data_IF_808730599391
#
_entry.id   IF_808730599391
#
_cell.length_a   1.000
_cell.length_b   1.000
_cell.length_c   1.000
_cell.angle_alpha   90.00
_cell.angle_beta   90.00
_cell.angle_gamma   90.00
#
_symmetry.space_group_name_H-M   'P 1'
#
loop_
_entity.id
_entity.type
_entity.pdbx_description
1 polymer ?
#
# COMPACT_ATOMS: atom_id res chain seq x y z
N UNK A 1 -91.20 -10.57 24.05
CA UNK A 1 -89.74 -9.74 24.42
C UNK A 1 -88.59 -10.61 24.04
N UNK A 2 -88.80 -12.29 24.60
CA UNK A 2 -87.60 -12.94 24.92
C UNK A 2 -87.30 -13.66 23.65
N UNK A 3 -88.26 -13.39 22.28
CA UNK A 3 -87.57 -14.87 21.75
C UNK A 3 -87.00 -13.01 20.27
N UNK A 4 -87.40 -12.35 20.46
CA UNK A 4 -86.47 -11.23 19.82
C UNK A 4 -84.94 -10.81 20.00
N UNK A 5 -84.52 -11.50 21.35
CA UNK A 5 -83.54 -11.34 22.08
C UNK A 5 -82.81 -12.62 21.50
N UNK A 6 -83.24 -13.55 21.30
CA UNK A 6 -82.67 -14.63 20.95
C UNK A 6 -82.18 -14.76 19.31
N UNK A 7 -83.04 -14.05 18.79
CA UNK A 7 -82.98 -13.71 17.09
C UNK A 7 -81.98 -12.60 16.56
N UNK A 8 -81.78 -11.90 17.90
CA UNK A 8 -80.63 -11.05 17.51
C UNK A 8 -79.43 -11.61 18.10
N UNK A 9 -79.19 -12.43 19.31
CA UNK A 9 -78.22 -13.26 19.47
C UNK A 9 -77.66 -14.10 18.12
N UNK A 10 -78.77 -14.94 17.43
CA UNK A 10 -78.19 -15.86 16.71
C UNK A 10 -77.84 -14.81 15.25
N UNK A 11 -78.27 -13.90 14.61
CA UNK A 11 -77.60 -13.25 13.79
C UNK A 11 -76.28 -12.02 14.17
N UNK A 12 -76.15 -11.89 15.60
CA UNK A 12 -74.85 -11.18 15.52
C UNK A 12 -73.50 -12.49 15.81
N UNK A 13 -73.78 -13.66 16.61
CA UNK A 13 -72.68 -14.59 16.76
C UNK A 13 -72.04 -15.10 15.59
N UNK A 14 -72.36 -15.22 14.33
CA UNK A 14 -71.68 -15.61 12.96
C UNK A 14 -70.94 -14.14 12.65
N UNK A 15 -71.68 -13.31 12.16
CA UNK A 15 -71.19 -11.56 12.20
C UNK A 15 -69.43 -11.38 13.13
N UNK A 16 -69.87 -12.00 14.24
CA UNK A 16 -68.52 -11.94 15.20
C UNK A 16 -67.39 -13.07 15.08
N UNK A 17 -67.74 -14.23 14.88
CA UNK A 17 -66.77 -15.23 14.29
C UNK A 17 -66.33 -14.98 13.12
N UNK A 18 -66.77 -14.12 11.79
CA UNK A 18 -66.14 -13.65 10.87
C UNK A 18 -64.91 -12.53 11.31
N UNK A 19 -65.79 -11.85 12.06
CA UNK A 19 -64.85 -10.67 12.68
C UNK A 19 -63.26 -11.46 13.43
N UNK A 20 -63.77 -11.94 13.58
CA UNK A 20 -62.31 -12.74 14.84
C UNK A 20 -61.66 -13.80 13.46
N UNK A 21 -61.89 -14.48 13.05
CA UNK A 21 -61.57 -14.70 11.76
C UNK A 21 -61.18 -13.90 10.72
N UNK A 22 -61.31 -12.53 10.19
CA UNK A 22 -60.83 -11.70 9.58
C UNK A 22 -59.21 -11.27 10.18
N UNK A 23 -59.72 -11.00 11.60
CA UNK A 23 -58.51 -10.24 12.75
C UNK A 23 -57.19 -11.08 12.46
N UNK A 24 -57.98 -12.52 13.01
CA UNK A 24 -56.52 -13.93 13.22
C UNK A 24 -56.00 -13.66 11.73
N UNK A 25 -56.86 -13.94 10.66
CA UNK A 25 -56.06 -13.75 9.40
C UNK A 25 -55.06 -12.27 9.25
N UNK A 26 -55.52 -11.53 9.18
CA UNK A 26 -54.74 -10.08 9.50
C UNK A 26 -53.70 -10.19 10.74
N UNK A 27 -53.92 -10.49 11.09
CA UNK A 27 -52.68 -10.65 12.15
C UNK A 27 -51.39 -11.71 11.69
N UNK A 28 -52.18 -13.07 11.41
CA UNK A 28 -51.13 -13.97 10.49
C UNK A 28 -50.95 -13.54 8.95
N UNK A 29 -50.80 -13.13 8.43
CA UNK A 29 -50.63 -12.09 7.49
C UNK A 29 -49.42 -11.32 7.26
N UNK A 30 -49.91 -9.94 8.31
CA UNK A 30 -48.97 -8.89 8.96
C UNK A 30 -47.73 -9.96 9.32
N UNK A 31 -47.44 -10.62 10.53
CA UNK A 31 -46.51 -11.53 11.03
C UNK A 31 -46.08 -12.22 9.66
N UNK A 32 -46.14 -12.83 9.17
CA UNK A 32 -45.58 -13.30 7.48
C UNK A 32 -44.74 -12.45 6.72
N UNK A 33 -45.74 -11.43 6.53
CA UNK A 33 -44.79 -10.30 5.77
C UNK A 33 -43.61 -9.38 6.35
N UNK A 34 -43.80 -9.45 7.72
CA UNK A 34 -42.69 -9.23 8.24
C UNK A 34 -41.37 -9.89 7.99
N UNK A 35 -41.51 -10.79 8.41
CA UNK A 35 -40.53 -12.03 7.98
C UNK A 35 -39.99 -11.88 6.95
N UNK A 36 -40.55 -12.46 5.85
CA UNK A 36 -40.10 -12.12 4.17
C UNK A 36 -39.77 -11.06 4.29
N UNK A 37 -39.96 -9.76 4.64
CA UNK A 37 -39.50 -8.39 4.22
C UNK A 37 -38.32 -8.15 4.86
N UNK A 38 -37.93 -8.82 6.12
CA UNK A 38 -36.58 -8.77 7.25
C UNK A 38 -35.49 -9.59 6.32
N UNK A 39 -36.24 -11.14 5.99
CA UNK A 39 -35.02 -12.11 5.09
C UNK A 39 -34.62 -11.37 3.53
N UNK A 40 -36.02 -10.23 2.76
CA UNK A 40 -35.28 -9.62 1.60
C UNK A 40 -34.31 -8.56 2.31
N UNK A 41 -34.12 -7.75 3.12
CA UNK A 41 -33.51 -6.72 3.69
C UNK A 41 -32.06 -7.99 3.79
N UNK A 42 -32.05 -8.69 4.63
CA UNK A 42 -30.87 -9.31 5.05
C UNK A 42 -30.49 -9.64 4.00
N UNK A 43 -30.84 -10.25 2.71
CA UNK A 43 -30.13 -10.78 1.49
C UNK A 43 -29.57 -9.43 0.64
N UNK A 44 -30.38 -8.59 0.32
CA UNK A 44 -30.05 -7.64 0.32
C UNK A 44 -28.64 -6.72 0.95
N UNK A 45 -29.00 -6.78 2.03
CA UNK A 45 -27.25 -6.24 2.86
C UNK A 45 -26.06 -7.39 2.70
N UNK A 46 -26.44 -8.53 2.56
CA UNK A 46 -25.54 -9.70 2.34
C UNK A 46 -24.54 -9.34 0.59
N UNK A 47 -25.86 -9.24 -0.11
CA UNK A 47 -25.38 -8.73 -1.65
C UNK A 47 -24.88 -7.93 -1.64
N UNK A 48 -24.53 -6.51 -1.17
CA UNK A 48 -24.13 -4.99 -1.00
C UNK A 48 -22.89 -5.31 -0.32
N UNK A 49 -22.62 -6.19 0.72
CA UNK A 49 -21.51 -6.34 1.26
C UNK A 49 -20.42 -7.41 0.58
N UNK A 50 -20.92 -8.97 -0.12
CA UNK A 50 -20.21 -8.92 -1.51
C UNK A 50 -19.56 -8.18 -2.40
N UNK A 51 -20.20 -7.17 -3.23
CA UNK A 51 -20.19 -6.80 -4.00
C UNK A 51 -19.24 -5.37 -3.58
N UNK A 52 -19.00 -4.74 -2.30
CA UNK A 52 -18.24 -4.17 -2.23
C UNK A 52 -16.85 -5.31 -1.62
N UNK A 53 -16.65 -6.27 -0.81
CA UNK A 53 -15.89 -7.32 -0.61
C UNK A 53 -15.14 -7.93 -2.62
N UNK A 54 -16.06 -7.47 -3.49
CA UNK A 54 -15.94 -7.95 -4.52
C UNK A 54 -15.42 -6.79 -5.05
N UNK A 55 -15.17 -5.26 -5.40
CA UNK A 55 -14.77 -4.61 -5.45
C UNK A 55 -13.11 -3.94 -4.81
N UNK A 56 -13.42 -3.75 -3.73
CA UNK A 56 -11.99 -4.15 -3.02
C UNK A 56 -11.04 -5.32 -3.61
N UNK A 57 -11.49 -6.75 -3.69
CA UNK A 57 -10.55 -7.46 -4.36
C UNK A 57 -9.84 -7.39 -5.46
N UNK A 58 -11.04 -6.49 -6.29
CA UNK A 58 -10.61 -6.19 -7.35
C UNK A 58 -9.48 -4.93 -7.82
N UNK A 59 -9.70 -4.21 -6.57
CA UNK A 59 -8.77 -2.88 -6.27
C UNK A 59 -7.77 -3.68 -5.77
N UNK A 60 -7.73 -4.56 -4.92
CA UNK A 60 -6.11 -5.00 -4.39
C UNK A 60 -5.53 -5.70 -5.27
N UNK A 61 -6.34 -6.50 -6.47
CA UNK A 61 -5.85 -7.38 -7.36
C UNK A 61 -4.54 -6.64 -8.37
N UNK A 62 -5.69 -5.14 -8.75
CA UNK A 62 -4.28 -4.26 -9.32
C UNK A 62 -3.55 -3.34 -8.70
N UNK A 63 -3.36 -3.15 -7.58
CA UNK A 63 -2.59 -2.01 -6.67
C UNK A 63 -1.33 -2.96 -6.16
N UNK A 64 -1.49 -4.09 -5.85
CA UNK A 64 -0.58 -5.07 -5.01
C UNK A 64 0.25 -5.09 -5.71
N UNK A 65 0.20 -5.62 -7.55
CA UNK A 65 1.67 -5.84 -7.91
C UNK A 65 2.34 -4.50 -8.12
N UNK A 66 1.16 -3.59 -8.28
CA UNK A 66 2.34 -2.23 -8.54
C UNK A 66 3.17 -1.72 -7.44
N UNK A 67 2.55 -1.93 -6.02
CA UNK A 67 3.18 -1.73 -4.81
C UNK A 67 4.43 -2.94 -4.79
N UNK A 68 4.49 -3.82 -5.04
CA UNK A 68 5.35 -4.89 -5.10
C UNK A 68 6.64 -4.08 -5.93
N UNK A 69 5.96 -4.48 -7.05
CA UNK A 69 6.95 -3.46 -8.10
C UNK A 69 7.81 -2.39 -8.08
N UNK A 70 7.04 -1.40 -6.78
CA UNK A 70 7.45 -0.13 -6.63
C UNK A 70 8.93 -0.89 -5.83
N UNK A 71 8.29 -1.56 -4.87
CA UNK A 71 9.64 -1.42 -3.84
C UNK A 71 10.60 -2.58 -4.46
N UNK A 72 10.42 -3.36 -5.47
CA UNK A 72 11.21 -4.24 -6.15
C UNK A 72 12.17 -2.66 -6.84
N UNK A 73 12.07 -2.30 -7.64
CA UNK A 73 12.30 -1.02 -8.00
C UNK A 73 13.43 -0.35 -6.98
N UNK A 74 12.51 -0.26 -5.64
CA UNK A 74 13.53 1.12 -4.69
C UNK A 74 14.85 -0.07 -4.44
N UNK A 75 14.64 -1.31 -4.09
CA UNK A 75 15.74 -2.39 -3.54
C UNK A 75 16.86 -2.04 -5.00
N UNK A 76 16.37 -2.52 -5.82
CA UNK A 76 17.55 -2.04 -7.11
C UNK A 76 17.98 -0.40 -7.31
N UNK A 77 17.05 0.44 -7.07
CA UNK A 77 18.09 1.70 -7.28
C UNK A 77 18.22 1.91 -5.90
N UNK A 78 18.42 1.28 -4.30
CA UNK A 78 19.45 0.98 -3.53
C UNK A 78 21.36 0.38 -3.63
N UNK A 79 20.41 -0.74 -4.53
CA UNK A 79 21.82 -1.86 -5.01
C UNK A 79 22.82 -0.74 -6.15
N UNK A 80 22.07 -0.29 -6.66
CA UNK A 80 22.35 0.89 -7.78
C UNK A 80 23.47 1.72 -7.30
N UNK A 81 22.75 2.50 -6.12
CA UNK A 81 23.62 3.40 -5.90
C UNK A 81 24.36 3.43 -4.79
N UNK A 82 24.68 2.09 -3.99
CA UNK A 82 25.89 1.34 -3.60
C UNK A 82 27.13 1.82 -4.21
N UNK A 83 28.40 2.01 -3.51
CA UNK A 83 29.46 2.61 -4.19
C UNK A 83 30.15 1.44 -4.49
N UNK A 84 30.49 0.23 -4.06
CA UNK A 84 31.15 -1.23 -4.51
C UNK A 84 30.54 -1.35 -5.90
N UNK A 85 29.60 -1.33 -6.20
CA UNK A 85 28.19 -1.69 -7.29
C UNK A 85 28.38 -0.65 -8.21
N UNK A 86 28.23 0.89 -7.95
CA UNK A 86 28.47 1.82 -8.28
C UNK A 86 29.91 2.04 -9.43
N UNK A 87 30.92 1.96 -8.28
CA UNK A 87 32.13 2.04 -9.15
C UNK A 87 32.88 1.19 -10.21
N UNK A 88 32.09 0.01 -9.55
CA UNK A 88 32.36 -1.26 -11.18
C UNK A 88 31.95 -0.81 -12.29
N UNK A 89 31.00 -0.18 -12.28
CA UNK A 89 30.28 0.37 -12.82
C UNK A 89 30.64 1.46 -14.15
N UNK A 90 31.10 2.59 -12.94
CA UNK A 90 31.40 3.78 -13.87
C UNK A 90 32.86 4.18 -13.81
N UNK A 91 33.79 2.91 -13.31
CA UNK A 91 34.83 3.47 -13.28
C UNK A 91 35.56 3.05 -14.68
N UNK A 92 36.41 3.50 -15.79
CA UNK A 92 36.92 3.43 -16.71
C UNK A 92 38.33 3.91 -17.00
N UNK A 93 38.92 3.16 -17.73
CA UNK A 93 40.83 3.63 -18.28
C UNK A 93 40.69 4.24 -18.17
N UNK A 94 41.55 5.37 -17.54
CA UNK A 94 42.33 6.70 -17.99
C UNK A 94 41.54 8.08 -17.70
N UNK A 95 40.18 7.76 -16.47
CA UNK A 95 39.63 8.73 -15.82
C UNK A 95 40.63 9.47 -14.94
N UNK A 96 40.47 10.64 -14.39
CA UNK A 96 41.16 11.53 -13.39
C UNK A 96 39.71 11.03 -12.12
N UNK A 97 40.17 11.82 -10.91
CA UNK A 97 39.48 11.93 -10.15
C UNK A 97 38.02 12.44 -9.95
N UNK A 98 38.09 13.81 -10.80
CA UNK A 98 37.06 14.70 -11.22
C UNK A 98 36.25 14.35 -11.60
N UNK A 99 36.64 13.47 -12.82
CA UNK A 99 35.94 12.57 -13.67
C UNK A 99 35.19 11.87 -13.40
N UNK A 100 35.50 11.08 -12.59
CA UNK A 100 34.65 9.95 -11.80
C UNK A 100 34.22 10.25 -10.94
N UNK A 101 34.25 11.26 -10.24
CA UNK A 101 33.25 12.05 -8.93
C UNK A 101 32.04 12.33 -9.78
N UNK A 102 32.14 13.23 -10.79
CA UNK A 102 30.98 13.96 -11.84
C UNK A 102 30.21 12.87 -12.55
N UNK A 103 30.81 11.26 -12.66
CA UNK A 103 29.74 10.57 -13.47
C UNK A 103 28.91 9.84 -12.36
N UNK A 104 30.19 9.45 -11.52
CA UNK A 104 29.07 8.88 -10.03
C UNK A 104 27.96 9.48 -9.79
N UNK A 105 28.37 10.93 -9.58
CA UNK A 105 27.04 11.82 -9.03
C UNK A 105 25.41 11.98 -10.01
N UNK A 106 26.48 11.92 -10.81
CA UNK A 106 25.10 12.11 -11.98
C UNK A 106 24.44 10.47 -11.96
N UNK A 107 25.30 9.28 -12.37
CA UNK A 107 24.63 8.02 -12.01
C UNK A 107 23.88 8.26 -10.87
N UNK A 108 24.12 8.58 -9.67
CA UNK A 108 22.99 8.58 -8.94
C UNK A 108 21.70 9.10 -9.08
N UNK A 109 22.09 10.32 -9.48
CA UNK A 109 20.80 11.76 -10.13
C UNK A 109 19.84 10.59 -11.03
N UNK A 110 20.55 10.20 -12.06
CA UNK A 110 19.39 10.06 -12.99
C UNK A 110 18.93 8.58 -12.49
N UNK A 111 19.42 7.41 -12.13
CA UNK A 111 18.92 6.24 -11.05
C UNK A 111 17.70 6.62 -9.86
N UNK A 112 18.03 7.31 -9.44
CA UNK A 112 16.68 8.49 -8.26
C UNK A 112 15.70 8.91 -9.39
N UNK A 113 16.25 10.01 -10.48
CA UNK A 113 15.08 10.63 -11.73
C UNK A 113 14.40 9.32 -12.34
N UNK A 114 14.85 8.34 -12.43
CA UNK A 114 13.95 7.09 -13.53
C UNK A 114 13.30 6.38 -12.33
N UNK A 115 13.81 6.39 -11.08
CA UNK A 115 13.14 5.90 -9.72
C UNK A 115 11.96 6.86 -8.91
N UNK A 116 11.74 8.37 -9.55
CA UNK A 116 11.36 8.95 -8.78
C UNK A 116 9.30 8.64 -8.41
N UNK A 117 8.73 8.13 -9.69
CA UNK A 117 7.35 8.30 -9.43
C UNK A 117 7.09 6.95 -8.70
N UNK A 118 7.54 5.92 -8.36
CA UNK A 118 7.45 5.48 -7.46
C UNK A 118 7.18 5.36 -6.03
N UNK A 119 7.57 6.85 -5.66
CA UNK A 119 7.33 7.24 -4.34
C UNK A 119 5.62 6.97 -4.15
N UNK A 120 4.84 7.56 -5.21
CA UNK A 120 3.44 7.19 -5.01
C UNK A 120 2.53 5.57 -4.18
N UNK A 121 3.69 4.76 -4.51
CA UNK A 121 3.47 3.58 -4.12
C UNK A 121 3.76 2.73 -3.08
N UNK A 122 4.45 3.57 -2.04
CA UNK A 122 5.97 3.84 -0.79
C UNK A 122 5.16 4.94 0.33
N UNK A 123 5.23 4.18 1.58
CA UNK A 123 4.93 4.90 2.69
C UNK A 123 5.98 5.95 3.30
N UNK A 124 5.42 7.69 3.23
CA UNK A 124 6.51 8.02 2.99
C UNK A 124 7.58 8.23 4.54
N UNK A 125 7.82 7.52 5.62
CA UNK A 125 8.35 7.07 6.17
C UNK A 125 9.80 5.97 5.77
N UNK A 126 9.30 4.84 5.10
CA UNK A 126 10.30 4.91 4.24
C UNK A 126 10.83 5.13 3.04
N UNK A 127 10.26 6.42 2.35
CA UNK A 127 10.45 7.20 1.62
C UNK A 127 11.31 8.04 1.69
N UNK A 128 11.23 8.72 3.14
CA UNK A 128 12.58 9.50 3.95
C UNK A 128 13.94 8.50 4.12
N UNK A 129 13.99 7.27 4.07
CA UNK A 129 14.71 6.77 4.22
C UNK A 129 15.63 6.21 3.11
N UNK A 130 15.32 5.94 2.12
CA UNK A 130 15.42 6.28 0.93
C UNK A 130 16.31 7.77 0.11
N UNK A 131 15.33 8.65 0.24
CA UNK A 131 15.85 10.10 0.00
C UNK A 131 17.07 10.60 1.18
N UNK A 132 17.32 9.93 1.90
CA UNK A 132 18.45 10.25 3.46
C UNK A 132 19.36 9.34 2.76
N UNK A 133 19.44 7.94 2.21
CA UNK A 133 20.64 7.25 1.78
C UNK A 133 20.81 8.02 0.66
N UNK A 134 20.24 8.24 -0.01
CA UNK A 134 20.83 8.65 -1.57
C UNK A 134 21.47 9.97 -1.37
N UNK A 135 21.13 11.43 -0.32
CA UNK A 135 21.90 12.02 0.02
C UNK A 135 23.22 11.79 0.79
N UNK A 136 23.11 10.64 1.61
CA UNK A 136 24.29 9.83 2.27
C UNK A 136 25.13 9.76 1.43
N UNK A 137 24.69 8.98 -0.08
CA UNK A 137 26.00 8.52 -1.03
C UNK A 137 26.32 9.90 -1.69
N UNK A 138 25.33 10.94 -1.92
CA UNK A 138 25.95 12.04 -2.22
C UNK A 138 27.53 12.71 -1.65
N UNK A 139 26.84 12.75 -0.28
CA UNK A 139 28.02 13.31 0.99
C UNK A 139 28.85 12.64 0.83
N UNK A 140 29.04 11.29 1.10
CA UNK A 140 30.51 10.78 0.77
C UNK A 140 30.89 10.66 -0.24
N UNK A 141 30.66 10.56 -1.81
CA UNK A 141 31.50 10.55 -2.99
C UNK A 141 31.92 12.42 -2.68
N UNK A 142 31.24 13.01 -2.29
CA UNK A 142 31.90 14.81 -2.44
C UNK A 142 33.08 14.94 -1.10
N UNK A 143 33.20 14.21 0.02
CA UNK A 143 33.91 14.55 1.02
C UNK A 143 35.31 13.35 0.45
N UNK A 144 34.97 12.34 0.18
CA UNK A 144 36.02 11.78 -0.22
C UNK A 144 36.80 12.29 -1.22
N UNK A 145 35.98 13.05 -2.56
CA UNK A 145 36.45 13.78 -3.46
C UNK A 145 37.38 15.08 -2.90
N UNK A 146 37.24 15.52 -1.43
CA UNK A 146 37.75 16.33 -1.11
C UNK A 146 39.12 16.28 -0.76
N UNK A 147 39.44 14.62 -0.52
CA UNK A 147 40.69 14.42 0.16
C UNK A 147 41.94 13.96 -0.91
N UNK A 148 41.50 14.59 -2.17
CA UNK A 148 41.65 13.47 -3.49
C UNK A 148 42.18 14.98 -5.02
N UNK A 149 43.36 15.08 -5.65
CA UNK A 149 43.11 16.43 -6.18
C UNK A 149 42.27 15.42 -7.23
N UNK A 150 42.06 16.64 -8.20
CA UNK A 150 40.89 16.30 -9.09
C UNK A 150 41.68 15.69 -10.91
N UNK A 151 43.10 16.11 -10.62
CA UNK A 151 43.71 15.42 -11.72
C UNK A 151 44.47 14.00 -11.06
N UNK A 152 44.18 13.36 -10.26
CA UNK A 152 44.78 12.70 -10.04
C UNK A 152 43.88 11.09 -10.60
N UNK A 153 44.72 10.08 -10.51
CA UNK A 153 44.20 8.64 -11.16
C UNK A 153 43.00 8.47 -10.41
N UNK A 154 41.79 7.97 -10.89
CA UNK A 154 40.74 7.61 -10.35
C UNK A 154 40.61 6.44 -9.41
N UNK A 155 41.35 5.62 -9.74
CA UNK A 155 41.52 4.74 -8.35
C UNK A 155 41.96 5.27 -7.70
N UNK A 156 42.31 6.39 -7.20
CA UNK A 156 42.48 7.00 -5.84
C UNK A 156 41.17 7.26 -5.22
N UNK A 157 40.40 7.95 -5.89
CA UNK A 157 39.02 8.40 -5.45
C UNK A 157 38.51 7.09 -5.47
N UNK A 158 38.32 6.39 -6.03
CA UNK A 158 38.13 4.80 -5.85
C UNK A 158 37.83 4.06 -4.11
N UNK A 159 38.76 4.37 -4.00
CA UNK A 159 39.57 3.59 -3.27
C UNK A 159 39.14 4.33 -1.34
N UNK A 160 39.29 6.10 -2.27
CA UNK A 160 38.61 6.67 -0.57
C UNK A 160 37.37 6.81 -0.30
N UNK A 161 36.45 6.69 -1.44
CA UNK A 161 34.82 5.95 -1.31
C UNK A 161 34.54 4.92 -0.43
N UNK A 162 35.61 3.80 -0.66
CA UNK A 162 35.10 2.36 -0.38
C UNK A 162 35.74 3.14 1.68
N UNK A 163 36.85 3.33 1.98
CA UNK A 163 37.27 3.85 2.63
C UNK A 163 36.71 4.37 4.04
N UNK A 164 36.05 5.40 3.05
CA UNK A 164 34.68 6.16 4.02
C UNK A 164 33.71 5.04 4.36
N UNK A 165 33.24 4.63 3.23
CA UNK A 165 32.12 3.99 3.16
C UNK A 165 32.33 2.55 4.45
N UNK A 166 32.97 2.08 4.15
CA UNK A 166 33.56 1.07 5.55
C UNK A 166 34.04 1.58 6.87
N UNK A 167 34.56 3.09 7.32
CA UNK A 167 34.39 3.33 8.50
C UNK A 167 33.43 4.24 9.25
N UNK A 168 31.94 4.37 7.98
CA UNK A 168 31.13 4.20 8.77
C UNK A 168 30.17 3.21 9.87
N UNK A 169 29.96 3.64 10.58
CA UNK A 169 29.30 2.99 11.29
C UNK A 169 27.56 2.56 11.22
N UNK A 170 27.22 3.29 10.79
CA UNK A 170 25.70 2.68 9.94
C UNK A 170 25.69 3.19 8.44
N UNK A 171 25.24 1.83 7.82
CA UNK A 171 25.24 1.83 6.42
C UNK A 171 23.46 2.81 6.03
N UNK A 172 23.33 4.16 5.81
CA UNK A 172 22.26 4.37 5.30
C UNK A 172 21.72 3.16 3.85
N UNK A 173 22.17 2.69 3.15
CA UNK A 173 21.64 2.05 2.42
C UNK A 173 20.68 0.51 2.97
N UNK A 174 21.67 0.03 4.00
CA UNK A 174 20.83 -0.98 4.70
C UNK A 174 19.50 -0.61 5.50
N UNK A 175 19.98 0.65 6.07
CA UNK A 175 18.75 1.14 6.92
C UNK A 175 17.59 1.63 6.19
N UNK A 176 17.72 2.49 4.57
CA UNK A 176 16.58 2.27 4.26
C UNK A 176 16.26 0.83 3.31
N UNK A 177 16.78 -0.30 2.94
CA UNK A 177 16.32 -1.55 2.49
C UNK A 177 15.50 -2.11 3.88
N UNK A 178 16.26 -1.99 4.95
CA UNK A 178 14.96 -2.22 6.21
C UNK A 178 13.99 -1.80 6.26
N UNK A 179 13.97 -0.37 6.05
CA UNK A 179 12.17 0.69 6.06
C UNK A 179 11.70 -0.10 5.07
N UNK A 180 12.01 -0.71 3.83
CA UNK A 180 11.42 -1.08 2.97
C UNK A 180 10.49 -2.24 3.28
N UNK A 181 11.53 -3.56 3.65
CA UNK A 181 11.31 -4.33 4.12
C UNK A 181 10.29 -4.89 5.24
N UNK A 182 10.54 -4.15 6.29
CA UNK A 182 9.18 -3.52 7.70
C UNK A 182 7.91 -3.08 6.78
N UNK A 183 7.92 -2.39 5.61
CA UNK A 183 6.63 -1.86 5.09
C UNK A 183 5.91 -3.45 4.42
N UNK A 184 6.54 -3.63 3.78
CA UNK A 184 6.05 -5.00 3.14
C UNK A 184 5.41 -6.10 3.96
N UNK A 185 6.13 -6.23 5.03
CA UNK A 185 6.17 -7.30 6.35
C UNK A 185 4.61 -6.15 6.98
N UNK A 186 4.40 -5.07 7.07
CA UNK A 186 3.20 -4.81 7.63
C UNK A 186 2.14 -4.33 7.27
N UNK A 187 2.06 -4.45 5.64
CA UNK A 187 1.15 -4.01 5.08
C UNK A 187 1.19 -5.71 3.92
N UNK A 188 1.39 -6.18 4.14
CA UNK A 188 1.08 -7.82 3.11
C UNK A 188 1.43 -8.88 4.13
#
# INVERSE_FOLDING_TARGET
MHNNIILVFVAIIPVLLVLIAVYLMLRYFANQNEKQFDFLKANQDLTRLKLENDRKKDREKVLIPLRLQAYERMVLFLERINPPNMLTREMQSGLNAGQLQALVLKSVREEYEHNMSQQLYIEEKSWEQIKAAKEKIVQLVNTSASQVKPDEPAIKLANEILTFEFGAHSDPIEKAMLAIKNEIKNNY
#
